data_IF_598662746579
#
_entry.id   IF_598662746579
#
_cell.length_a   1.000
_cell.length_b   1.000
_cell.length_c   1.000
_cell.angle_alpha   90.00
_cell.angle_beta   90.00
_cell.angle_gamma   90.00
#
_symmetry.space_group_name_H-M   'P 1'
#
loop_
_entity.id
_entity.type
_entity.pdbx_description
1 polymer ?
#
# COMPACT_ATOMS: atom_id res chain seq x y z
N UNK A 1 -1.91 -15.45 0.89
CA UNK A 1 -2.01 -13.46 0.53
C UNK A 1 -3.34 -13.57 1.44
N UNK A 2 -3.67 -12.92 2.32
CA UNK A 2 -4.57 -12.21 3.17
C UNK A 2 -5.70 -11.85 2.53
N UNK A 3 -6.64 -12.39 2.70
CA UNK A 3 -7.86 -11.37 1.83
C UNK A 3 -7.92 -10.54 2.04
N UNK A 4 -7.59 -9.95 3.32
CA UNK A 4 -7.61 -8.46 3.34
C UNK A 4 -6.68 -7.71 3.44
N UNK A 5 -5.90 -7.99 2.30
CA UNK A 5 -5.21 -7.30 1.36
C UNK A 5 -5.71 -7.31 0.14
N UNK A 6 -6.02 -6.12 -0.43
CA UNK A 6 -6.51 -6.04 -1.73
C UNK A 6 -5.45 -6.14 -3.37
N UNK A 7 -5.39 -6.75 -3.93
CA UNK A 7 -4.52 -6.23 -5.19
C UNK A 7 -5.20 -5.27 -5.86
N UNK A 8 -4.72 -4.25 -6.44
CA UNK A 8 -5.10 -2.98 -7.33
C UNK A 8 -4.55 -2.69 -8.56
N UNK A 9 -5.58 -2.72 -9.54
CA UNK A 9 -4.98 -2.51 -11.09
C UNK A 9 -6.02 -0.94 -11.41
N UNK A 10 -5.65 -0.74 -12.48
CA UNK A 10 -6.63 -0.04 -13.24
C UNK A 10 -7.71 0.62 -13.28
N UNK A 11 -8.50 -1.17 -13.10
CA UNK A 11 -10.01 -0.93 -12.86
C UNK A 11 -10.66 -0.65 -11.70
N UNK A 12 -9.93 -0.93 -10.39
CA UNK A 12 -9.81 -0.80 -8.80
C UNK A 12 -9.59 0.54 -8.04
N UNK A 13 -8.13 1.08 -8.61
CA UNK A 13 -7.62 1.99 -7.70
C UNK A 13 -8.41 3.04 -7.22
N UNK A 14 -8.56 3.90 -8.13
CA UNK A 14 -9.31 5.09 -7.75
C UNK A 14 -10.65 4.50 -7.04
N UNK A 15 -11.53 4.52 -7.25
CA UNK A 15 -12.83 3.80 -6.73
C UNK A 15 -11.98 3.35 -4.98
N UNK A 16 -11.08 2.72 -5.15
CA UNK A 16 -10.44 2.27 -3.93
C UNK A 16 -9.71 3.32 -3.25
N UNK A 17 -8.54 4.23 -3.77
CA UNK A 17 -8.09 5.09 -2.70
C UNK A 17 -8.99 6.24 -2.88
N UNK A 18 -9.74 6.27 -3.53
CA UNK A 18 -11.17 7.66 -3.02
C UNK A 18 -12.10 7.56 -2.26
N UNK A 19 -12.26 6.51 -1.56
CA UNK A 19 -13.19 6.39 -0.46
C UNK A 19 -12.84 6.91 0.66
N UNK A 20 -13.60 7.35 1.55
CA UNK A 20 -13.08 8.50 2.79
C UNK A 20 -13.37 7.58 4.02
N UNK A 21 -13.98 7.18 4.07
CA UNK A 21 -13.86 6.66 5.44
C UNK A 21 -12.90 6.08 6.07
N UNK A 22 -11.68 5.39 5.81
CA UNK A 22 -10.66 5.01 6.58
C UNK A 22 -9.18 5.18 5.82
N UNK A 23 -8.16 5.28 6.24
CA UNK A 23 -7.27 5.35 5.28
C UNK A 23 -7.10 4.25 4.52
N UNK A 24 -5.90 4.75 3.74
CA UNK A 24 -5.55 3.67 2.57
C UNK A 24 -4.35 3.28 2.13
N UNK A 25 -3.89 2.02 2.56
CA UNK A 25 -2.31 2.12 2.66
C UNK A 25 -2.10 0.98 0.88
N UNK A 26 -1.48 1.84 0.17
CA UNK A 26 -0.36 1.30 -0.92
C UNK A 26 0.16 0.44 -1.31
N UNK A 27 1.09 -0.37 -1.40
CA UNK A 27 2.27 -1.09 -1.26
C UNK A 27 2.68 -1.11 -2.82
N UNK A 28 3.49 -0.39 -3.48
CA UNK A 28 4.16 -0.89 -4.64
C UNK A 28 5.02 -1.55 -4.57
N UNK A 29 4.86 -2.46 -5.67
CA UNK A 29 6.09 -3.84 -5.79
C UNK A 29 5.77 -4.85 -6.31
N UNK A 30 7.33 -5.57 -6.95
CA UNK A 30 7.62 -6.48 -7.98
C UNK A 30 7.31 -7.76 -7.26
N UNK A 31 7.20 -8.96 -8.22
CA UNK A 31 7.47 -10.29 -7.71
C UNK A 31 9.29 -10.41 -7.37
N UNK A 32 10.00 -9.89 -8.17
CA UNK A 32 11.07 -10.15 -8.39
C UNK A 32 12.08 -9.17 -7.41
N UNK A 33 10.96 -8.28 -6.31
CA UNK A 33 11.83 -7.59 -5.60
C UNK A 33 12.05 -8.20 -4.15
N UNK A 34 13.61 -8.38 -4.10
CA UNK A 34 13.50 -8.70 -2.51
C UNK A 34 13.47 -8.39 -1.20
N UNK A 35 13.76 -6.83 -1.53
CA UNK A 35 12.62 -6.08 -0.18
C UNK A 35 11.60 -5.81 -0.06
N UNK A 36 10.47 -5.84 -1.12
CA UNK A 36 9.13 -6.51 -1.15
C UNK A 36 8.71 -7.69 -0.61
N UNK A 37 9.33 -9.08 -0.87
CA UNK A 37 8.65 -10.36 0.21
C UNK A 37 9.40 -9.68 1.66
N UNK A 38 9.92 -9.28 1.78
CA UNK A 38 10.55 -8.93 3.39
C UNK A 38 9.73 -8.17 3.92
N UNK A 39 8.86 -7.14 3.24
CA UNK A 39 7.64 -6.37 3.46
C UNK A 39 6.17 -6.67 3.88
N UNK A 40 6.26 -7.78 3.04
CA UNK A 40 4.65 -8.38 2.80
C UNK A 40 4.52 -9.20 4.62
N UNK A 41 4.85 -10.15 5.32
CA UNK A 41 4.40 -9.92 6.49
C UNK A 41 4.37 -9.01 7.38
N UNK A 42 4.90 -8.02 7.44
CA UNK A 42 4.25 -6.62 7.78
C UNK A 42 3.39 -6.06 7.42
N UNK A 43 2.90 -6.25 6.41
CA UNK A 43 1.50 -5.65 5.76
C UNK A 43 0.61 -6.86 6.10
N UNK A 44 0.64 -8.20 6.25
CA UNK A 44 -0.11 -9.23 6.76
C UNK A 44 -0.77 -8.70 8.26
N UNK A 45 0.69 -8.86 9.09
CA UNK A 45 0.57 -8.36 10.56
C UNK A 45 -0.36 -6.46 10.45
N UNK A 46 -0.18 -5.83 9.63
CA UNK A 46 -0.91 -4.61 9.85
C UNK A 46 -2.54 -4.67 9.29
N UNK A 47 -2.34 -5.25 8.69
CA UNK A 47 -4.16 -6.14 8.06
C UNK A 47 -4.95 -6.66 9.13
N UNK A 48 -4.47 -7.70 9.94
CA UNK A 48 -4.95 -8.18 11.30
C UNK A 48 -5.18 -7.38 12.01
N UNK A 49 -3.87 -6.22 12.77
CA UNK A 49 -3.71 -5.71 13.47
C UNK A 49 -5.07 -4.60 13.32
N UNK A 50 -5.26 -4.05 12.51
CA UNK A 50 -5.72 -2.62 11.89
C UNK A 50 -7.38 -3.39 11.03
N UNK A 51 -7.74 -4.03 10.96
CA UNK A 51 -8.89 -4.75 10.55
C UNK A 51 -10.40 -3.82 10.71
N UNK A 52 -10.92 -3.41 9.20
CA UNK A 52 -11.68 -2.67 10.14
C UNK A 52 -10.97 -0.77 10.10
N UNK A 53 -10.43 -0.57 10.37
CA UNK A 53 -9.74 0.47 10.97
C UNK A 53 -8.76 1.06 9.15
N UNK A 54 -8.30 0.75 8.23
CA UNK A 54 -7.76 0.57 7.72
C UNK A 54 -8.15 -0.04 6.04
N UNK A 55 -7.46 0.39 5.40
CA UNK A 55 -7.59 -0.39 3.66
C UNK A 55 -6.35 -0.65 3.16
N UNK A 56 -6.20 -1.94 3.06
CA UNK A 56 -4.37 -2.17 2.68
C UNK A 56 -4.77 -2.81 1.59
N UNK A 57 -4.04 -2.19 0.36
CA UNK A 57 -3.90 -2.61 -0.92
C UNK A 57 -2.42 -2.58 -1.49
N UNK A 58 -2.02 -3.42 -2.34
CA UNK A 58 -1.11 -3.85 -3.00
C UNK A 58 -1.01 -3.72 -4.70
N UNK A 59 -0.13 -2.73 -5.03
CA UNK A 59 0.09 -2.53 -6.70
C UNK A 59 1.53 -2.99 -7.50
N UNK A 60 1.15 -4.19 -8.20
CA UNK A 60 2.18 -5.01 -9.01
C UNK A 60 2.70 -3.77 -9.68
N UNK A 61 3.86 -3.35 -9.84
CA UNK A 61 4.34 -2.21 -10.90
C UNK A 61 4.83 -2.51 -12.16
N UNK A 62 5.02 -4.28 -12.00
CA UNK A 62 4.95 -4.66 -13.68
C UNK A 62 3.80 -4.86 -14.72
N UNK A 63 2.81 -5.02 -14.15
CA UNK A 63 1.35 -4.86 -14.55
C UNK A 63 0.76 -3.45 -14.40
N UNK A 64 0.62 -2.73 -13.78
CA UNK A 64 0.35 -1.28 -13.82
C UNK A 64 1.07 -0.12 -13.63
N UNK A 65 2.21 -0.05 -14.88
CA UNK A 65 3.56 0.63 -14.62
C UNK A 65 2.77 2.27 -15.10
N UNK A 66 1.43 2.10 -15.38
CA UNK A 66 0.56 3.65 -15.42
C UNK A 66 0.38 4.04 -14.15
N UNK A 67 0.04 3.35 -13.23
CA UNK A 67 -0.58 3.55 -11.45
C UNK A 67 0.71 4.20 -11.17
N UNK A 68 2.11 3.63 -11.53
CA UNK A 68 3.56 3.56 -10.63
C UNK A 68 4.03 5.11 -10.74
N UNK A 69 3.90 5.51 -12.63
CA UNK A 69 4.14 6.43 -13.17
C UNK A 69 3.35 7.68 -12.66
N UNK A 70 2.35 7.84 -12.34
CA UNK A 70 1.17 8.88 -12.18
C UNK A 70 1.41 9.15 -10.69
N UNK A 71 2.00 8.56 -9.55
CA UNK A 71 2.15 8.33 -8.37
C UNK A 71 3.92 8.54 -8.32
N UNK A 72 4.60 8.87 -9.53
CA UNK A 72 6.12 8.89 -9.79
C UNK A 72 7.05 8.27 -8.65
N UNK A 73 6.14 6.55 -8.97
CA UNK A 73 6.96 5.20 -7.79
C UNK A 73 8.26 5.34 -8.75
N UNK A 74 9.59 5.46 -8.23
CA UNK A 74 10.80 5.40 -8.61
C UNK A 74 11.52 4.16 -7.60
N UNK A 75 11.06 3.70 -6.58
CA UNK A 75 11.88 2.56 -6.07
C UNK A 75 10.66 2.19 -4.97
N UNK A 76 11.12 0.73 -5.39
CA UNK A 76 10.24 0.03 -4.66
C UNK A 76 10.93 -1.24 -3.49
N UNK A 77 10.54 -1.61 -2.53
CA UNK A 77 8.62 -1.01 -2.35
C UNK A 77 8.89 0.16 -1.71
N UNK A 78 7.77 1.11 -2.17
CA UNK A 78 6.98 2.26 -1.36
C UNK A 78 5.47 2.08 -1.45
N UNK A 79 5.85 2.97 0.07
CA UNK A 79 4.09 2.59 0.55
C UNK A 79 3.64 3.76 0.57
N UNK A 80 2.59 4.48 -0.41
CA UNK A 80 1.39 5.71 -0.34
C UNK A 80 0.40 5.38 0.62
N UNK A 81 0.11 6.42 1.86
CA UNK A 81 -1.06 6.42 2.59
C UNK A 81 -1.66 7.61 2.26
N UNK A 82 -3.11 7.18 1.80
CA UNK A 82 -4.18 8.24 1.21
C UNK A 82 -5.26 8.41 2.34
N UNK A 83 -5.74 9.64 2.15
CA UNK A 83 -6.89 10.11 3.51
C UNK A 83 -7.59 11.07 2.68
N UNK A 84 -8.61 10.51 2.68
CA UNK A 84 -10.29 11.25 1.53
C UNK A 84 -9.61 11.18 -0.29
N UNK A 85 -8.63 10.38 -0.42
CA UNK A 85 -8.05 10.27 -1.80
C UNK A 85 -6.94 11.27 -1.88
N UNK A 86 -6.09 11.66 -0.90
CA UNK A 86 -5.09 12.37 -1.31
C UNK A 86 -3.64 11.62 -0.54
N UNK A 87 -2.96 11.56 -0.91
CA UNK A 87 -1.57 11.17 -0.68
C UNK A 87 -1.02 12.12 0.64
N UNK A 88 -1.16 11.41 2.22
CA UNK A 88 -0.65 12.26 3.06
C UNK A 88 0.67 11.61 3.61
N UNK A 89 1.24 10.79 3.23
CA UNK A 89 2.49 10.33 3.90
C UNK A 89 2.74 9.26 2.75
N UNK A 90 4.19 9.34 2.77
CA UNK A 90 5.15 7.83 1.75
C UNK A 90 5.83 7.73 2.68
N UNK A 91 6.11 6.32 2.28
CA UNK A 91 7.94 5.53 2.85
C UNK A 91 8.25 4.90 1.78
N UNK A 92 9.36 5.09 1.67
CA UNK A 92 10.00 3.91 0.78
C UNK A 92 11.24 3.50 1.26
N UNK A 93 11.27 2.00 0.78
CA UNK A 93 11.97 1.14 1.17
C UNK A 93 11.54 0.23 2.57
N UNK A 94 12.56 -0.54 3.33
CA UNK A 94 11.37 -1.13 4.39
C UNK A 94 11.37 -0.49 5.35
N UNK A 95 10.31 -1.25 6.25
CA UNK A 95 10.07 0.18 7.65
C UNK A 95 9.76 -1.36 7.98
N UNK A 96 8.53 -0.77 9.71
CA UNK A 96 8.41 -1.73 10.85
C UNK A 96 6.97 -1.53 10.47
N UNK A 97 6.74 -2.66 11.06
CA UNK A 97 5.07 -2.16 11.96
C UNK A 97 4.87 -1.01 12.87
N UNK A 98 5.54 -1.06 13.50
CA UNK A 98 5.48 0.12 14.39
C UNK A 98 5.47 1.61 13.72
N UNK A 99 6.13 1.94 12.74
CA UNK A 99 6.48 2.97 11.82
C UNK A 99 4.92 3.15 11.31
N UNK A 100 4.59 2.17 11.05
CA UNK A 100 3.48 2.21 9.50
C UNK A 100 2.18 2.52 10.70
N UNK A 101 2.21 1.96 12.32
CA UNK A 101 1.35 2.42 13.12
C UNK A 101 1.12 3.52 13.45
N UNK A 102 2.43 3.86 13.49
CA UNK A 102 2.67 5.40 14.08
C UNK A 102 1.93 6.20 13.03
N UNK A 103 2.19 5.76 11.85
CA UNK A 103 1.51 7.16 10.66
C UNK A 103 0.29 7.21 10.26
N UNK A 104 -0.08 6.04 11.01
CA UNK A 104 -1.83 5.18 10.77
C UNK A 104 -2.32 5.97 12.15
N UNK A 105 -1.92 6.20 13.00
CA UNK A 105 -2.56 6.65 14.16
C UNK A 105 -3.20 8.23 14.28
#
# INVERSE_FOLDING_TARGET
MSDKITELDSSNFESTVTQGSVPVVVDFWAPWCGPCKAIAPILEDLANELDGAVTICKVNVESNSEIASKYEIRAIPTILIFKGGTVVDTVVGLTSLEDLKAKLA
#
